data_IF_127944456719
#
_entry.id   IF_127944456719
#
_cell.length_a   1.000
_cell.length_b   1.000
_cell.length_c   1.000
_cell.angle_alpha   90.00
_cell.angle_beta   90.00
_cell.angle_gamma   90.00
#
_symmetry.space_group_name_H-M   'P 1'
#
loop_
_entity.id
_entity.type
_entity.pdbx_description
1 polymer ?
#
# COMPACT_ATOMS: atom_id res chain seq x y z
N UNK A 1 -24.75 0.04 -20.33
CA UNK A 1 -25.20 1.54 -19.76
C UNK A 1 -24.98 1.47 -18.37
N UNK A 2 -24.31 2.47 -17.79
CA UNK A 2 -23.40 2.98 -18.12
C UNK A 2 -22.14 3.69 -17.19
N UNK A 3 -20.88 4.37 -17.49
CA UNK A 3 -20.24 4.86 -16.88
C UNK A 3 -20.56 6.12 -16.71
N UNK A 4 -20.24 6.64 -15.46
CA UNK A 4 -20.55 7.61 -14.88
C UNK A 4 -20.39 9.01 -15.46
N UNK A 5 -21.03 9.98 -16.05
CA UNK A 5 -20.79 11.41 -16.17
C UNK A 5 -19.52 12.16 -15.86
N UNK A 6 -18.65 12.62 -16.46
CA UNK A 6 -17.66 13.42 -15.81
C UNK A 6 -16.57 13.77 -17.11
N UNK A 7 -17.05 14.25 -18.09
CA UNK A 7 -16.10 15.36 -18.74
C UNK A 7 -15.29 14.29 -19.68
N UNK A 8 -15.21 13.49 -20.37
CA UNK A 8 -14.14 12.35 -21.29
C UNK A 8 -15.76 12.20 -22.00
N UNK A 9 -15.27 12.59 -23.57
CA UNK A 9 -16.23 12.39 -24.44
C UNK A 9 -16.52 10.51 -25.40
N UNK A 10 -16.62 9.76 -23.83
CA UNK A 10 -16.19 8.70 -24.54
C UNK A 10 -15.09 8.09 -24.84
N UNK A 11 -13.91 9.04 -25.42
CA UNK A 11 -12.93 8.64 -25.51
C UNK A 11 -11.79 7.69 -25.40
N UNK A 12 -11.87 7.70 -23.60
CA UNK A 12 -11.23 6.61 -22.74
C UNK A 12 -11.89 5.29 -22.95
N UNK A 13 -13.46 5.57 -23.01
CA UNK A 13 -13.55 3.78 -23.06
C UNK A 13 -13.59 3.81 -24.16
N UNK A 14 -13.51 4.15 -25.47
CA UNK A 14 -12.98 3.74 -26.73
C UNK A 14 -11.55 2.64 -26.84
N UNK A 15 -10.71 4.16 -26.16
CA UNK A 15 -9.18 3.50 -26.13
C UNK A 15 -9.13 1.99 -25.52
N UNK A 16 -10.03 2.10 -24.34
CA UNK A 16 -9.93 0.86 -23.47
C UNK A 16 -10.53 -0.29 -24.38
N UNK A 17 -11.51 0.01 -24.97
CA UNK A 17 -12.33 -1.53 -25.19
C UNK A 17 -10.75 -1.54 -26.48
N UNK A 18 -10.71 -0.51 -27.75
CA UNK A 18 -9.70 -1.21 -28.68
C UNK A 18 -8.65 -2.03 -28.11
N UNK A 19 -7.69 -1.61 -26.79
CA UNK A 19 -6.60 -1.78 -26.18
C UNK A 19 -6.81 -3.73 -25.59
N UNK A 20 -8.23 -3.68 -25.38
CA UNK A 20 -8.61 -4.78 -24.67
C UNK A 20 -8.90 -6.10 -26.07
N UNK A 21 -9.16 -5.81 -26.97
CA UNK A 21 -9.59 -6.03 -28.38
C UNK A 21 -7.87 -6.69 -28.80
N UNK A 22 -7.26 -5.68 -28.68
CA UNK A 22 -5.84 -6.03 -29.30
C UNK A 22 -5.50 -7.28 -28.09
N UNK A 23 -5.46 -6.82 -26.63
CA UNK A 23 -4.90 -8.15 -25.88
C UNK A 23 -5.87 -9.36 -25.84
N UNK A 24 -6.89 -9.56 -26.78
CA UNK A 24 -7.65 -10.75 -27.10
C UNK A 24 -7.01 -11.24 -28.39
N UNK A 25 -6.53 -11.05 -29.72
CA UNK A 25 -6.23 -10.79 -30.78
C UNK A 25 -4.96 -11.14 -31.02
N UNK A 26 -3.88 -10.39 -30.09
CA UNK A 26 -2.57 -10.42 -30.00
C UNK A 26 -2.09 -11.81 -30.06
N UNK A 27 -1.78 -12.20 -31.74
CA UNK A 27 -0.79 -13.48 -31.71
C UNK A 27 0.80 -12.58 -31.41
N UNK A 28 1.58 -11.63 -31.28
CA UNK A 28 2.67 -11.83 -31.15
C UNK A 28 3.13 -12.16 -29.62
N UNK A 29 3.98 -12.62 -29.51
CA UNK A 29 4.84 -12.84 -28.25
C UNK A 29 5.33 -11.83 -27.19
N UNK A 30 3.95 -11.07 -26.85
CA UNK A 30 4.25 -10.54 -25.75
C UNK A 30 3.58 -10.27 -24.68
N UNK A 31 4.16 -10.59 -23.14
CA UNK A 31 3.91 -10.72 -22.15
C UNK A 31 3.58 -8.87 -21.40
N UNK A 32 2.05 -8.97 -20.93
CA UNK A 32 1.07 -7.68 -20.53
C UNK A 32 0.74 -7.95 -18.87
N UNK A 33 1.41 -6.79 -18.18
CA UNK A 33 2.14 -7.06 -17.20
C UNK A 33 0.83 -5.57 -16.24
N UNK A 34 -0.41 -5.56 -15.95
CA UNK A 34 -1.04 -4.18 -14.95
C UNK A 34 -0.79 -4.40 -13.57
N UNK A 35 -0.80 -2.65 -13.42
CA UNK A 35 -0.99 -2.59 -11.22
C UNK A 35 -2.22 -1.70 -11.30
N UNK A 36 -3.26 -2.55 -10.39
CA UNK A 36 -4.19 -1.73 -9.90
C UNK A 36 -4.06 -1.14 -8.89
N UNK A 37 -4.30 -0.66 -8.01
CA UNK A 37 -4.59 -0.12 -6.43
C UNK A 37 -6.20 -0.36 -5.95
N UNK A 38 -6.90 0.31 -6.47
CA UNK A 38 -8.28 -0.33 -6.94
C UNK A 38 -8.96 -1.66 -7.88
N UNK A 39 -9.36 -2.67 -7.51
CA UNK A 39 -9.96 -3.88 -8.34
C UNK A 39 -11.34 -3.31 -8.66
N UNK A 40 -11.98 -3.24 -8.09
CA UNK A 40 -13.22 -2.89 -7.83
C UNK A 40 -13.69 -1.75 -8.61
N UNK A 41 -12.85 -0.95 -9.37
CA UNK A 41 -13.33 0.47 -9.94
C UNK A 41 -13.18 -0.54 -11.82
N UNK A 42 -12.41 -1.74 -11.75
CA UNK A 42 -12.38 -1.76 -12.95
C UNK A 42 -13.36 -2.28 -13.60
N UNK A 43 -14.04 -2.68 -14.79
CA UNK A 43 -15.14 -3.34 -15.30
C UNK A 43 -14.69 -4.81 -15.32
N UNK A 44 -15.68 -5.46 -14.57
CA UNK A 44 -15.59 -7.15 -14.92
C UNK A 44 -15.34 -7.91 -15.99
N UNK A 45 -15.51 -7.38 -17.25
CA UNK A 45 -15.18 -7.71 -18.59
C UNK A 45 -13.46 -7.88 -18.53
N UNK A 46 -12.87 -7.22 -17.62
CA UNK A 46 -11.65 -6.96 -17.89
C UNK A 46 -11.27 -8.55 -16.76
N UNK A 47 -11.70 -8.85 -15.87
CA UNK A 47 -11.18 -10.15 -15.34
C UNK A 47 -11.69 -11.36 -16.00
N UNK A 48 -12.80 -11.60 -17.18
CA UNK A 48 -12.72 -12.78 -17.57
C UNK A 48 -11.54 -13.27 -18.61
N UNK A 49 -11.54 -14.42 -18.07
CA UNK A 49 -10.45 -15.83 -18.82
C UNK A 49 -10.44 -15.18 -19.83
N UNK A 50 -8.87 -15.11 -19.97
CA UNK A 50 -8.43 -14.89 -21.79
C UNK A 50 -7.56 -13.28 -21.83
N UNK A 51 -7.71 -12.52 -21.07
CA UNK A 51 -7.40 -11.37 -20.91
C UNK A 51 -6.64 -11.09 -19.60
N UNK A 52 -7.00 -10.93 -18.37
CA UNK A 52 -6.09 -10.72 -17.39
C UNK A 52 -6.16 -12.31 -16.51
N UNK A 53 -5.59 -13.27 -16.97
CA UNK A 53 -4.99 -14.88 -16.94
C UNK A 53 -4.73 -15.09 -15.33
N UNK A 54 -3.94 -14.09 -14.96
CA UNK A 54 -3.93 -14.19 -14.06
C UNK A 54 -3.36 -12.75 -12.57
N UNK A 55 -4.44 -12.95 -11.76
CA UNK A 55 -4.46 -11.73 -10.90
C UNK A 55 -4.05 -11.67 -9.40
N UNK A 56 -2.80 -11.11 -9.36
CA UNK A 56 -1.43 -11.56 -7.90
C UNK A 56 -1.72 -10.40 -7.15
N UNK A 57 -2.18 -11.02 -6.14
CA UNK A 57 -2.42 -10.23 -4.82
C UNK A 57 -1.22 -9.62 -3.85
N UNK A 58 -0.51 -8.29 -3.44
CA UNK A 58 0.32 -8.00 -2.75
C UNK A 58 0.00 -7.77 -1.44
N UNK A 59 -0.10 -8.03 -0.46
CA UNK A 59 -0.14 -7.41 1.12
C UNK A 59 0.74 -6.59 1.89
N UNK A 60 0.54 -6.20 3.14
CA UNK A 60 1.32 -5.62 3.58
C UNK A 60 2.26 -6.48 4.15
N UNK A 61 3.61 -5.49 3.87
CA UNK A 61 5.24 -6.42 4.16
C UNK A 61 5.32 -7.62 5.16
N UNK A 62 6.03 -8.77 5.29
CA UNK A 62 6.25 -9.44 6.25
C UNK A 62 7.19 -8.74 7.18
N UNK A 63 7.91 -8.96 8.00
CA UNK A 63 8.62 -8.31 9.21
C UNK A 63 10.10 -8.88 8.67
N UNK A 64 10.00 -9.45 7.95
CA UNK A 64 11.47 -10.12 7.20
C UNK A 64 11.07 -9.27 6.00
N UNK A 65 10.17 -8.96 5.04
CA UNK A 65 10.61 -7.81 4.35
C UNK A 65 10.47 -6.84 4.16
N UNK A 66 10.04 -6.09 5.19
CA UNK A 66 10.25 -4.76 5.77
C UNK A 66 11.48 -4.29 6.37
N UNK A 67 12.19 -5.56 7.21
CA UNK A 67 13.02 -5.59 7.31
C UNK A 67 14.54 -5.06 5.96
N UNK A 68 14.17 -5.95 4.86
CA UNK A 68 14.69 -5.63 3.74
C UNK A 68 14.73 -4.60 3.10
N UNK A 69 13.05 -3.68 3.24
CA UNK A 69 12.92 -2.57 2.52
C UNK A 69 13.72 -1.58 3.20
N UNK A 70 13.72 -1.47 4.64
CA UNK A 70 14.17 -0.88 5.36
C UNK A 70 15.94 -0.60 5.01
N UNK A 71 16.47 -1.64 4.69
CA UNK A 71 17.99 -2.01 4.72
C UNK A 71 18.52 -1.68 2.97
N UNK A 72 17.01 -1.45 2.47
CA UNK A 72 17.43 -0.86 0.84
C UNK A 72 16.91 0.13 1.11
N UNK A 73 16.38 1.06 1.56
CA UNK A 73 16.08 2.34 1.00
C UNK A 73 17.55 3.23 2.24
N UNK A 74 18.38 2.89 3.43
CA UNK A 74 19.27 3.24 4.44
C UNK A 74 20.87 2.91 3.19
N UNK A 75 21.03 1.94 2.65
CA UNK A 75 21.73 1.55 1.40
C UNK A 75 21.65 2.78 0.24
N UNK A 76 20.19 2.36 0.15
CA UNK A 76 20.42 3.93 -1.10
C UNK A 76 20.54 5.50 -0.81
N UNK A 77 21.19 5.33 0.41
CA UNK A 77 21.61 6.87 1.39
C UNK A 77 22.99 6.87 1.79
N UNK A 78 23.46 6.06 1.61
CA UNK A 78 25.24 6.09 2.11
C UNK A 78 24.57 5.20 3.43
N UNK A 79 24.18 4.78 4.03
CA UNK A 79 24.01 3.91 5.53
C UNK A 79 24.18 2.35 5.07
N UNK A 80 24.98 1.69 5.88
CA UNK A 80 25.05 0.37 5.88
C UNK A 80 24.60 -0.28 6.69
N UNK A 81 23.57 -1.32 6.92
CA UNK A 81 22.78 -1.23 7.44
C UNK A 81 23.51 -2.80 8.36
N UNK A 82 24.61 -3.24 8.19
CA UNK A 82 25.57 -4.26 9.03
C UNK A 82 26.07 -2.84 9.86
N UNK A 83 26.36 -1.74 9.95
CA UNK A 83 26.59 -0.80 10.60
C UNK A 83 25.89 -0.80 12.35
N UNK A 84 24.71 -1.28 12.00
CA UNK A 84 23.90 -1.40 13.35
C UNK A 84 23.11 -2.51 13.92
N UNK A 85 23.22 -3.04 15.38
CA UNK A 85 22.67 -3.53 16.31
C UNK A 85 21.76 -4.62 15.30
N UNK A 86 21.64 -6.15 15.22
CA UNK A 86 19.86 -6.71 14.45
C UNK A 86 18.85 -6.17 15.76
N UNK A 87 19.62 -6.18 16.52
CA UNK A 87 18.35 -5.69 18.02
C UNK A 87 17.71 -4.23 17.62
N UNK A 88 18.09 -3.19 17.15
CA UNK A 88 17.74 -2.12 16.63
C UNK A 88 16.83 -1.91 15.45
N UNK A 89 17.68 -2.91 14.67
CA UNK A 89 16.77 -2.78 12.80
C UNK A 89 15.23 -3.31 13.01
N UNK A 90 15.42 -4.44 14.52
CA UNK A 90 14.21 -5.40 14.60
C UNK A 90 13.27 -4.37 15.27
N UNK A 91 14.02 -3.12 15.84
CA UNK A 91 13.04 -2.59 16.61
C UNK A 91 12.24 -1.18 15.82
N UNK A 92 12.69 -0.54 14.58
CA UNK A 92 12.50 -0.20 13.17
C UNK A 92 10.98 -1.08 12.82
N UNK A 93 11.28 -2.62 12.77
CA UNK A 93 10.34 -3.33 11.84
C UNK A 93 9.55 -3.14 12.97
N UNK A 94 9.39 -3.64 14.31
CA UNK A 94 8.33 -3.75 15.16
C UNK A 94 7.52 -1.76 14.75
N UNK A 95 8.41 -1.24 14.76
CA UNK A 95 7.40 -0.03 14.96
C UNK A 95 6.92 0.34 13.70
N UNK A 96 7.37 -0.48 12.63
CA UNK A 96 6.42 -0.53 11.16
C UNK A 96 5.27 -1.34 10.86
N UNK A 97 4.62 -1.82 11.98
CA UNK A 97 3.67 -3.07 12.05
C UNK A 97 2.18 -2.04 11.61
N UNK A 98 1.75 -2.60 10.19
CA UNK A 98 1.00 -1.96 9.35
C UNK A 98 1.47 -1.18 8.02
N UNK A 99 2.72 -0.57 8.56
CA UNK A 99 3.03 0.54 7.18
C UNK A 99 3.42 -0.47 6.18
N UNK A 100 3.08 -0.04 4.89
CA UNK A 100 3.57 -0.02 3.35
C UNK A 100 4.71 0.15 3.63
N UNK A 101 5.52 -0.72 2.08
CA UNK A 101 6.92 -0.29 1.51
C UNK A 101 7.75 1.16 1.25
N UNK A 102 6.64 2.07 1.04
CA UNK A 102 6.69 3.20 0.75
C UNK A 102 6.34 4.33 1.89
N UNK A 103 5.81 3.88 2.87
CA UNK A 103 5.42 4.49 4.39
C UNK A 103 7.01 4.22 5.04
N UNK A 104 7.70 2.84 5.08
CA UNK A 104 8.67 2.53 5.49
C UNK A 104 10.24 3.67 4.92
N UNK A 105 9.94 3.49 3.54
CA UNK A 105 10.70 4.71 3.00
C UNK A 105 11.07 5.63 3.20
N UNK A 106 9.25 6.68 3.12
CA UNK A 106 9.00 7.85 4.13
C UNK A 106 10.01 8.21 5.20
N UNK A 107 9.85 6.88 6.30
CA UNK A 107 10.06 6.98 7.33
C UNK A 107 12.04 6.83 7.51
N UNK A 108 12.59 6.37 6.57
CA UNK A 108 14.04 6.30 6.64
C UNK A 108 14.51 8.28 6.26
N UNK A 109 13.22 8.75 5.34
CA UNK A 109 13.91 9.71 4.66
C UNK A 109 13.77 10.79 5.78
N UNK A 110 12.69 10.70 6.80
CA UNK A 110 12.21 11.56 7.90
C UNK A 110 13.35 11.64 8.91
N UNK A 111 13.39 10.21 9.29
CA UNK A 111 14.42 10.08 9.78
C UNK A 111 15.94 9.94 10.32
N UNK A 112 16.39 10.71 8.70
CA UNK A 112 17.38 11.28 8.19
C UNK A 112 17.56 12.79 8.29
N UNK A 113 16.14 13.25 8.04
CA UNK A 113 16.05 14.91 8.58
C UNK A 113 15.74 15.01 10.06
N UNK A 114 15.69 14.36 11.07
CA UNK A 114 15.80 14.36 12.26
C UNK A 114 16.55 14.16 12.86
N UNK A 115 17.44 13.52 12.46
CA UNK A 115 19.63 13.34 12.67
C UNK A 115 20.12 14.79 12.51
N UNK A 116 19.80 14.94 11.22
CA UNK A 116 20.48 16.17 10.54
C UNK A 116 19.84 17.25 11.52
N UNK A 117 18.50 17.70 11.91
CA UNK A 117 18.39 19.05 12.70
C UNK A 117 18.80 18.51 14.01
N UNK A 118 19.02 17.71 14.49
CA UNK A 118 19.43 17.22 15.91
C UNK A 118 20.95 17.70 15.89
N UNK A 119 21.60 17.71 14.99
CA UNK A 119 23.03 17.70 14.70
C UNK A 119 23.90 16.29 14.96
N UNK A 120 23.43 15.22 15.05
CA UNK A 120 23.32 13.77 15.36
C UNK A 120 23.49 13.66 14.26
N UNK A 121 24.61 11.71 14.56
CA UNK A 121 24.56 10.88 13.42
C UNK A 121 23.55 10.09 13.40
N UNK A 122 23.00 9.95 11.75
CA UNK A 122 21.62 8.98 11.57
C UNK A 122 21.84 7.30 12.49
N UNK A 123 20.80 7.24 12.73
CA UNK A 123 20.47 5.68 14.11
C UNK A 123 19.14 5.74 13.69
N UNK A 124 19.15 4.02 13.70
CA UNK A 124 17.63 3.75 13.18
C UNK A 124 16.34 4.27 14.70
N UNK A 125 16.62 4.70 15.62
CA UNK A 125 15.86 5.42 16.38
C UNK A 125 14.92 6.11 15.81
N UNK A 126 15.59 7.02 15.04
CA UNK A 126 15.50 7.95 14.49
C UNK A 126 14.08 7.75 13.11
N UNK A 127 14.37 6.38 12.62
CA UNK A 127 13.47 6.06 11.70
C UNK A 127 11.92 5.96 12.71
N UNK A 128 12.17 4.79 14.22
CA UNK A 128 11.25 4.88 15.06
C UNK A 128 10.65 6.40 14.77
N UNK A 129 11.00 7.49 15.89
CA UNK A 129 10.41 8.75 15.97
C UNK A 129 9.62 8.86 14.54
N UNK A 130 10.45 8.72 13.45
CA UNK A 130 9.24 9.38 12.17
C UNK A 130 8.14 8.26 12.16
N UNK A 131 8.88 7.19 12.11
CA UNK A 131 7.11 6.14 12.21
C UNK A 131 6.18 6.33 13.35
N UNK A 132 6.52 6.92 14.24
CA UNK A 132 5.72 7.38 15.62
C UNK A 132 4.94 8.41 15.03
N UNK A 133 4.94 9.41 14.39
CA UNK A 133 4.12 10.32 13.63
C UNK A 133 3.04 10.58 12.77
N UNK A 134 3.49 8.97 11.88
CA UNK A 134 2.62 9.07 11.16
C UNK A 134 1.74 8.07 11.24
N UNK A 135 0.17 7.90 10.38
CA UNK A 135 -0.58 7.21 10.53
C UNK A 135 -0.78 6.12 9.41
N UNK A 136 -0.32 4.90 9.82
CA UNK A 136 0.00 4.22 8.40
C UNK A 136 -1.41 3.94 7.25
N UNK A 137 -1.31 4.04 6.19
CA UNK A 137 -2.25 3.33 5.24
C UNK A 137 -3.02 2.50 5.92
N UNK A 138 -2.62 1.20 5.76
CA UNK A 138 -3.40 0.31 6.69
C UNK A 138 -4.07 0.27 7.97
N UNK A 139 -4.62 1.83 8.16
CA UNK A 139 -5.26 2.05 9.78
C UNK A 139 -5.78 3.22 9.09
N UNK A 140 -5.76 4.00 8.14
CA UNK A 140 -6.48 5.32 7.51
C UNK A 140 -7.35 4.79 6.82
N UNK A 141 -7.56 3.69 5.80
CA UNK A 141 -7.98 2.73 4.67
C UNK A 141 -8.50 1.38 5.34
N UNK A 142 -8.53 1.21 6.35
CA UNK A 142 -8.89 -0.11 7.07
C UNK A 142 -9.75 -0.98 6.09
N UNK A 143 -10.78 -0.05 5.93
CA UNK A 143 -12.34 -0.60 5.40
C UNK A 143 -11.63 -0.58 4.24
N UNK A 144 -11.44 0.11 3.29
CA UNK A 144 -10.83 -0.46 2.02
C UNK A 144 -9.96 -1.69 1.37
N UNK A 145 -9.24 -1.55 2.49
CA UNK A 145 -8.08 -2.63 2.37
C UNK A 145 -8.80 -4.34 3.04
N UNK A 146 -9.48 -4.03 3.95
CA UNK A 146 -10.20 -4.91 3.83
C UNK A 146 -11.49 -5.66 3.12
N UNK A 147 -11.93 -5.00 2.31
CA UNK A 147 -12.57 -5.42 1.36
C UNK A 147 -11.80 -5.89 0.09
N UNK A 148 -11.11 -4.87 -0.13
CA UNK A 148 -9.81 -5.85 -1.16
C UNK A 148 -9.48 -6.87 -1.01
N UNK A 149 -8.79 -7.19 0.73
CA UNK A 149 -8.10 -8.54 0.58
C UNK A 149 -9.12 -9.69 0.65
N UNK A 150 -10.62 -9.40 1.39
CA UNK A 150 -11.78 -10.31 0.90
C UNK A 150 -11.80 -10.95 -0.63
N UNK A 151 -12.08 -9.68 -1.09
CA UNK A 151 -11.90 -9.84 -2.73
C UNK A 151 -10.62 -10.87 -3.39
N UNK A 152 -9.68 -10.33 -2.89
CA UNK A 152 -7.98 -11.07 -3.38
C UNK A 152 -8.08 -12.42 -3.00
N UNK A 153 -8.37 -12.66 -2.17
CA UNK A 153 -8.50 -13.81 -1.37
C UNK A 153 -9.17 -15.52 -2.18
N UNK A 154 -10.57 -14.49 -2.37
CA UNK A 154 -11.69 -15.54 -3.82
C UNK A 154 -10.77 -15.37 -5.29
N UNK A 155 -10.27 -14.63 -5.26
CA UNK A 155 -10.28 -14.15 -7.32
C UNK A 155 -8.64 -14.30 -7.34
N UNK A 156 -7.76 -13.87 -6.45
CA UNK A 156 -6.06 -13.90 -6.89
C UNK A 156 -5.38 -14.90 -6.08
N UNK A 157 -4.17 -14.48 -6.60
CA UNK A 157 -3.36 -15.69 -6.74
C UNK A 157 -2.16 -14.78 -5.45
N UNK A 158 -1.88 -15.00 -3.89
CA UNK A 158 -0.81 -14.63 -3.26
C UNK A 158 0.33 -14.14 -3.50
N UNK A 159 0.74 -13.16 -3.98
CA UNK A 159 2.18 -12.74 -4.06
C UNK A 159 3.15 -12.58 -3.12
N UNK A 160 2.76 -12.54 -1.93
CA UNK A 160 3.52 -12.73 -0.73
C UNK A 160 2.55 -13.12 0.55
N UNK A 161 3.38 -13.75 1.15
CA UNK A 161 3.08 -14.91 2.03
C UNK A 161 2.21 -14.35 3.24
N UNK A 162 1.88 -12.85 3.52
CA UNK A 162 1.45 -12.60 4.17
C UNK A 162 -0.53 -12.36 4.00
N UNK A 163 -0.62 -12.66 2.94
CA UNK A 163 -2.45 -13.21 2.22
C UNK A 163 -2.74 -14.25 3.14
N UNK A 164 -2.14 -15.30 3.26
CA UNK A 164 -2.41 -16.62 3.94
C UNK A 164 -2.86 -16.70 5.58
N UNK A 165 -2.45 -15.62 6.23
CA UNK A 165 -3.09 -15.63 7.78
C UNK A 165 -3.83 -14.32 8.04
N UNK A 166 -4.34 -13.44 6.89
CA UNK A 166 -5.93 -12.57 7.66
C UNK A 166 -6.88 -13.37 7.52
N UNK A 167 -7.38 -13.00 8.88
CA UNK A 167 -8.98 -13.17 8.73
C UNK A 167 -10.37 -13.24 7.74
N UNK A 168 -10.38 -14.22 7.65
CA UNK A 168 -11.47 -14.81 6.75
C UNK A 168 -13.36 -13.54 6.89
N UNK A 169 -13.44 -13.16 7.89
CA UNK A 169 -14.45 -12.02 7.84
C UNK A 169 -13.79 -10.70 7.97
N UNK A 170 -15.01 -9.88 7.53
CA UNK A 170 -14.92 -8.39 7.72
C UNK A 170 -15.29 -8.12 9.50
N UNK A 171 -14.39 -7.94 10.20
CA UNK A 171 -14.32 -7.43 11.75
C UNK A 171 -14.60 -6.06 11.47
N UNK A 172 -16.69 -5.71 11.96
CA UNK A 172 -16.61 -4.52 12.06
C UNK A 172 -15.91 -4.21 13.25
N UNK A 173 -15.43 -2.98 12.84
CA UNK A 173 -14.43 -1.64 13.43
C UNK A 173 -15.74 -0.96 14.64
N UNK A 174 -15.98 -2.04 15.76
CA UNK A 174 -16.86 -0.90 16.45
C UNK A 174 -17.02 0.37 15.96
N UNK A 175 -18.09 1.22 15.57
CA UNK A 175 -18.09 2.45 15.38
C UNK A 175 -17.26 3.79 16.32
N UNK A 176 -16.44 4.74 16.16
CA UNK A 176 -16.02 5.65 16.94
C UNK A 176 -17.03 6.47 16.21
N UNK A 177 -17.79 7.02 17.22
CA UNK A 177 -18.84 8.25 17.38
C UNK A 177 -17.68 9.43 16.65
N UNK A 178 -17.81 10.24 15.87
CA UNK A 178 -17.33 10.98 15.42
C UNK A 178 -17.25 12.38 16.50
N UNK A 179 -16.49 12.42 16.82
CA UNK A 179 -15.98 13.44 17.76
C UNK A 179 -16.53 15.20 17.48
N UNK A 180 -17.46 15.11 17.61
CA UNK A 180 -18.77 16.76 17.53
C UNK A 180 -17.49 17.66 18.38
N UNK A 181 -16.84 18.86 17.25
CA UNK A 181 -16.22 19.71 17.83
C UNK A 181 -17.43 20.55 18.72
N UNK A 182 -17.53 20.95 19.71
CA UNK A 182 -18.12 22.07 20.20
C UNK A 182 -17.56 22.98 20.24
N UNK A 183 -18.17 23.73 19.08
CA UNK A 183 -17.62 25.35 18.85
C UNK A 183 -17.73 26.06 19.97
N UNK A 184 -16.49 26.94 20.60
CA UNK A 184 -16.50 27.60 21.89
C UNK A 184 -17.70 28.71 20.98
N UNK A 185 -19.02 28.97 21.61
CA UNK A 185 -19.62 30.19 22.25
C UNK A 185 -18.36 30.82 23.12
N UNK A 186 -18.02 31.79 22.18
CA UNK A 186 -17.61 32.84 23.11
C UNK A 186 -18.75 34.31 22.55
N UNK A 187 -19.00 34.51 24.11
CA UNK A 187 -19.25 35.84 24.83
C UNK A 187 -19.14 36.95 23.87
N UNK A 188 -20.77 37.76 23.36
CA UNK A 188 -20.46 38.87 23.52
C UNK A 188 -22.07 39.33 23.56
#
# INVERSE_FOLDING_TARGET
>A
GGIGSGGDSGTSSRVLGTFLTWLQECEAPVFTMVTANNITSLPPELLRRGRFDAIFASGLPTDEEKLEILKIHMRRRGWEPKEFASKEMNKVVGAAKGFVGAEIEAAVKDGLILAFNAGEQFEPDHCVQALKVMVPLSKAYAEQIQVMTLWAKQNATPASKRYEDMPEKVVALKGRKPRVRKDDETEH
#
